data_IF_100556245953
#
_entry.id   IF_100556245953
#
_cell.length_a   1.000
_cell.length_b   1.000
_cell.length_c   1.000
_cell.angle_alpha   90.00
_cell.angle_beta   90.00
_cell.angle_gamma   90.00
#
_symmetry.space_group_name_H-M   'P 1'
#
loop_
_entity.id
_entity.type
_entity.pdbx_description
1 polymer ?
#
# COMPACT_ATOMS: atom_id res chain seq x y z
N UNK A 1 -17.72 4.43 -12.10
CA UNK A 1 -18.84 4.87 -10.76
C UNK A 1 -18.97 3.71 -9.85
N UNK A 2 -18.45 3.47 -9.19
CA UNK A 2 -18.52 2.55 -8.28
C UNK A 2 -19.57 1.49 -8.38
N UNK A 3 -19.78 0.15 -8.19
CA UNK A 3 -20.37 -0.43 -8.37
C UNK A 3 -21.52 -0.39 -7.17
N UNK A 4 -21.47 -0.28 -6.01
CA UNK A 4 -22.34 -0.23 -4.95
C UNK A 4 -22.23 1.42 -4.49
N UNK A 5 -23.55 2.34 -3.89
CA UNK A 5 -23.04 3.33 -3.74
C UNK A 5 -22.41 3.27 -2.47
N UNK A 6 -21.88 4.44 -2.31
CA UNK A 6 -21.30 4.97 -0.74
C UNK A 6 -22.45 5.25 0.29
N UNK A 7 -22.86 4.90 1.09
CA UNK A 7 -23.42 4.84 2.47
C UNK A 7 -23.22 6.42 2.56
N UNK A 8 -24.63 7.08 2.33
CA UNK A 8 -25.16 8.31 3.11
C UNK A 8 -24.26 9.00 4.05
N UNK A 9 -24.54 7.95 5.40
CA UNK A 9 -24.36 8.32 6.86
C UNK A 9 -23.56 7.54 7.01
N UNK A 10 -21.91 8.18 7.30
CA UNK A 10 -20.72 7.15 7.48
C UNK A 10 -20.32 8.05 8.77
N UNK A 11 -19.84 7.62 10.16
CA UNK A 11 -18.99 7.84 11.07
C UNK A 11 -17.83 8.39 10.52
N UNK A 12 -17.46 10.12 10.27
CA UNK A 12 -16.49 10.04 9.63
C UNK A 12 -14.64 9.40 10.04
N UNK A 13 -14.58 9.31 11.63
CA UNK A 13 -13.58 8.37 11.99
C UNK A 13 -13.58 7.07 11.24
N UNK A 14 -14.48 6.97 10.88
CA UNK A 14 -13.96 5.52 10.21
C UNK A 14 -13.73 5.70 8.42
N UNK A 15 -13.62 6.95 7.77
CA UNK A 15 -13.58 6.74 6.44
C UNK A 15 -12.85 7.69 6.14
N UNK A 16 -12.33 9.05 7.24
CA UNK A 16 -10.92 9.47 6.96
C UNK A 16 -9.51 9.22 7.73
N UNK A 17 -8.73 9.89 6.84
CA UNK A 17 -7.47 9.23 7.04
C UNK A 17 -7.21 9.63 8.55
N UNK A 18 -7.23 8.32 9.30
CA UNK A 18 -6.30 8.93 10.70
C UNK A 18 -4.99 8.63 10.29
N UNK A 19 -4.09 9.59 10.06
CA UNK A 19 -2.77 9.88 10.21
C UNK A 19 -2.64 10.35 11.73
N UNK A 20 -1.38 10.21 12.22
CA UNK A 20 -0.70 10.33 13.48
C UNK A 20 -0.48 11.90 13.40
N UNK A 21 -0.89 12.37 14.31
CA UNK A 21 -0.99 13.59 15.05
C UNK A 21 0.51 14.25 14.55
N UNK A 22 1.40 13.59 14.34
CA UNK A 22 2.56 13.63 14.40
C UNK A 22 3.48 13.42 12.63
N UNK A 23 2.50 13.50 11.56
CA UNK A 23 2.71 13.83 10.25
C UNK A 23 3.86 15.02 10.10
N UNK A 24 4.93 14.63 9.47
CA UNK A 24 5.63 15.83 9.23
C UNK A 24 5.36 16.94 8.19
N UNK A 25 5.42 18.50 8.09
CA UNK A 25 5.07 19.33 8.01
C UNK A 25 4.93 19.25 6.66
N UNK A 26 6.23 18.66 5.66
CA UNK A 26 5.78 17.98 4.29
C UNK A 26 4.39 17.56 3.93
N UNK A 27 4.27 16.82 4.71
CA UNK A 27 2.77 15.97 4.53
C UNK A 27 1.43 16.43 5.04
N UNK A 28 1.32 18.07 5.59
CA UNK A 28 0.22 18.62 5.72
C UNK A 28 -1.03 18.63 5.16
N UNK A 29 -0.22 18.90 3.78
CA UNK A 29 -1.31 19.37 2.14
C UNK A 29 -2.11 17.91 2.43
N UNK A 30 -1.65 16.94 2.65
CA UNK A 30 -1.80 14.67 2.57
C UNK A 30 -3.33 14.92 3.75
N UNK A 31 -3.30 15.72 4.70
CA UNK A 31 -3.90 15.90 6.09
C UNK A 31 -5.40 16.47 5.48
N UNK A 32 -5.34 17.23 4.35
CA UNK A 32 -6.56 17.73 4.05
C UNK A 32 -7.48 16.93 3.52
N UNK A 33 -7.58 15.68 3.57
CA UNK A 33 -8.58 15.10 2.75
C UNK A 33 -9.28 14.59 3.10
N UNK A 34 -10.18 14.66 2.91
CA UNK A 34 -12.04 13.83 2.88
C UNK A 34 -11.39 12.38 2.68
N UNK A 35 -13.01 11.41 3.42
CA UNK A 35 -13.05 10.23 3.51
C UNK A 35 -12.65 9.75 2.00
N UNK A 36 -11.44 8.27 2.68
CA UNK A 36 -10.68 7.91 1.37
C UNK A 36 -12.29 6.89 0.77
N UNK A 37 -11.99 6.67 -0.69
CA UNK A 37 -13.11 6.30 -1.10
C UNK A 37 -12.83 4.58 -0.81
N UNK A 38 -11.90 3.91 -0.54
CA UNK A 38 -11.70 2.47 -0.43
C UNK A 38 -12.28 2.40 0.96
N UNK A 39 -11.99 3.02 1.72
CA UNK A 39 -13.10 3.42 2.88
C UNK A 39 -14.55 3.38 3.15
N UNK A 40 -14.84 4.23 2.06
CA UNK A 40 -16.21 4.59 2.08
C UNK A 40 -16.98 3.64 1.37
N UNK A 41 -16.47 1.97 0.46
CA UNK A 41 -16.94 1.47 -0.30
C UNK A 41 -17.18 0.16 0.53
N UNK A 42 -16.51 0.51 1.58
CA UNK A 42 -16.44 -0.95 2.43
C UNK A 42 -17.41 -0.36 4.25
N UNK A 43 -17.83 0.64 4.18
CA UNK A 43 -18.48 1.36 5.19
C UNK A 43 -20.21 0.98 5.40
N UNK A 44 -20.56 0.01 4.63
CA UNK A 44 -21.95 -0.47 5.07
C UNK A 44 -21.37 -1.11 5.80
N UNK A 45 -20.89 -1.53 6.50
CA UNK A 45 -20.02 -2.58 7.23
C UNK A 45 -18.97 -2.04 8.16
N UNK A 46 -19.55 -1.14 8.97
CA UNK A 46 -18.56 -0.08 10.18
C UNK A 46 -17.45 -1.23 10.84
N UNK A 47 -17.90 -2.77 11.29
CA UNK A 47 -17.13 -3.14 12.29
C UNK A 47 -15.69 -4.05 10.95
N UNK A 48 -16.49 -4.25 9.64
CA UNK A 48 -15.14 -4.90 8.57
C UNK A 48 -14.10 -3.47 8.25
N UNK A 49 -14.59 -2.08 8.74
CA UNK A 49 -13.99 -0.75 8.67
C UNK A 49 -12.78 -1.16 9.17
N UNK A 50 -13.09 -0.84 10.74
CA UNK A 50 -12.05 -0.86 11.76
C UNK A 50 -10.89 -1.79 11.70
N UNK A 51 -11.76 -3.58 11.34
CA UNK A 51 -11.02 -4.30 11.78
C UNK A 51 -9.87 -4.23 10.38
N UNK A 52 -10.35 -3.58 8.90
CA UNK A 52 -9.61 -3.10 8.05
C UNK A 52 -8.31 -2.64 8.46
N UNK A 53 -8.80 -1.67 8.90
CA UNK A 53 -7.94 -0.35 8.95
C UNK A 53 -7.20 -0.80 10.09
N UNK A 54 -7.33 -1.09 11.01
CA UNK A 54 -6.26 -2.02 12.13
C UNK A 54 -5.41 -2.56 11.69
N UNK A 55 -5.64 -3.65 10.81
CA UNK A 55 -4.89 -4.61 10.23
C UNK A 55 -3.69 -3.50 9.44
N UNK A 56 -4.26 -2.91 8.53
CA UNK A 56 -3.38 -1.86 7.75
C UNK A 56 -2.46 -0.90 8.67
N UNK A 57 -2.91 -0.62 9.70
CA UNK A 57 -1.88 0.15 10.31
C UNK A 57 -1.04 -0.58 10.80
N UNK A 58 -1.40 -1.61 11.33
CA UNK A 58 -0.13 -2.70 12.23
C UNK A 58 0.61 -3.66 11.38
N UNK A 59 0.29 -3.79 10.17
CA UNK A 59 1.16 -4.42 8.72
C UNK A 59 2.35 -2.93 8.36
N UNK A 60 1.62 -1.64 8.12
CA UNK A 60 2.26 -0.68 7.88
C UNK A 60 3.63 0.08 9.03
N UNK A 61 3.51 -0.18 10.33
CA UNK A 61 4.09 -0.01 11.87
C UNK A 61 4.92 -0.96 11.95
N UNK A 62 4.53 -2.40 11.43
CA UNK A 62 5.43 -3.38 12.29
C UNK A 62 6.01 -4.26 11.36
N UNK A 63 5.59 -3.95 9.92
CA UNK A 63 6.67 -4.56 8.62
C UNK A 63 7.93 -4.73 8.36
N UNK A 64 8.86 -3.49 9.40
CA UNK A 64 10.21 -3.60 9.53
C UNK A 64 11.18 -2.85 8.50
N UNK A 65 9.82 -2.51 7.65
CA UNK A 65 10.86 -1.27 6.25
C UNK A 65 10.69 0.17 6.92
N UNK A 66 11.67 1.12 6.05
CA UNK A 66 11.69 2.19 5.85
C UNK A 66 10.39 2.81 5.44
N UNK A 67 10.12 3.83 5.71
CA UNK A 67 9.03 4.35 4.97
C UNK A 67 9.33 4.51 2.75
N UNK A 68 10.72 4.60 2.81
CA UNK A 68 11.27 4.66 1.67
C UNK A 68 10.61 2.99 0.65
N UNK A 69 11.42 1.96 1.58
CA UNK A 69 11.42 0.48 1.12
C UNK A 69 10.12 0.51 1.22
N UNK A 70 9.26 0.69 1.98
CA UNK A 70 7.47 0.58 2.24
C UNK A 70 7.07 0.50 1.06
N UNK A 71 7.01 2.22 0.43
CA UNK A 71 6.56 2.82 -0.88
C UNK A 71 7.33 2.08 -1.61
N UNK A 72 8.42 1.53 -1.96
CA UNK A 72 8.86 0.70 -3.40
C UNK A 72 7.65 -0.70 -2.90
N UNK A 73 7.34 -1.29 -1.95
CA UNK A 73 6.81 -2.67 -1.85
C UNK A 73 5.92 -2.18 -2.65
N UNK A 74 5.17 -1.16 -2.13
CA UNK A 74 3.39 -0.74 -2.46
C UNK A 74 3.31 -0.93 -3.77
N UNK A 75 4.12 -0.13 -4.45
CA UNK A 75 4.57 0.39 -5.78
C UNK A 75 4.43 -0.98 -6.52
N UNK A 76 5.21 -1.94 -6.28
CA UNK A 76 5.89 -3.05 -7.02
C UNK A 76 4.62 -4.07 -6.94
N UNK A 77 3.54 -4.61 -5.72
CA UNK A 77 2.53 -4.67 -5.51
C UNK A 77 1.69 -4.62 -6.43
N UNK A 78 1.08 -2.99 -6.48
CA UNK A 78 0.47 -2.29 -7.22
C UNK A 78 0.46 -2.38 -8.57
N UNK A 79 1.54 -2.07 -9.31
CA UNK A 79 1.69 -2.45 -10.55
C UNK A 79 1.60 -4.16 -11.08
N UNK A 80 2.30 -5.01 -10.33
CA UNK A 80 1.70 -6.50 -9.98
C UNK A 80 0.11 -7.03 -10.26
N UNK A 81 -0.59 -6.52 -9.28
CA UNK A 81 -1.81 -6.50 -9.54
C UNK A 81 -2.90 -5.74 -10.45
N UNK A 82 -2.16 -4.76 -10.81
CA UNK A 82 -2.58 -3.87 -12.20
C UNK A 82 -4.28 -3.16 -11.65
N UNK A 83 -2.96 -2.49 -10.14
CA UNK A 83 -4.08 -1.38 -9.28
C UNK A 83 -3.90 -0.09 -9.44
N UNK A 84 -4.47 0.64 -10.03
CA UNK A 84 -4.51 2.01 -10.82
C UNK A 84 -4.65 2.74 -9.60
N UNK A 85 -5.41 2.49 -8.35
CA UNK A 85 -6.04 3.27 -7.38
C UNK A 85 -4.95 3.52 -6.14
N UNK A 86 -4.41 2.53 -5.99
CA UNK A 86 -3.27 2.28 -5.26
C UNK A 86 -1.71 2.90 -5.82
N UNK A 87 -1.89 2.71 -7.26
CA UNK A 87 -0.39 3.13 -8.04
C UNK A 87 -0.93 4.93 -7.94
N UNK A 88 -1.97 5.58 -8.17
CA UNK A 88 -2.44 6.76 -8.10
C UNK A 88 -1.62 7.34 -6.09
N UNK A 89 -2.41 6.58 -5.25
CA UNK A 89 -1.99 7.17 -3.93
C UNK A 89 -0.82 7.16 -3.64
N UNK A 90 -0.05 6.35 -3.91
CA UNK A 90 1.16 5.88 -3.54
C UNK A 90 2.25 6.36 -4.29
N UNK A 91 2.25 7.04 -5.73
CA UNK A 91 3.00 7.90 -6.28
C UNK A 91 3.51 8.96 -5.49
N UNK A 92 2.37 9.76 -5.07
CA UNK A 92 2.46 10.90 -4.33
C UNK A 92 3.62 10.65 -3.43
N UNK A 93 2.87 9.55 -2.60
CA UNK A 93 3.51 9.55 -1.04
C UNK A 93 4.74 8.97 -1.22
N UNK A 94 5.43 8.22 -2.29
CA UNK A 94 6.82 7.35 -2.21
C UNK A 94 7.50 8.93 -3.12
N UNK A 95 7.04 10.12 -4.02
CA UNK A 95 7.91 10.82 -3.95
C UNK A 95 8.53 11.80 -2.60
N UNK A 96 7.04 12.15 -1.49
CA UNK A 96 7.54 12.83 -0.53
C UNK A 96 8.70 12.07 0.09
N UNK A 97 8.73 10.61 -0.02
CA UNK A 97 9.79 9.64 0.89
C UNK A 97 10.93 9.51 0.17
N UNK A 98 10.94 10.45 -1.00
CA UNK A 98 12.49 10.58 -1.46
C UNK A 98 12.61 9.74 -2.38
N UNK A 99 11.45 8.81 -3.02
CA UNK A 99 11.41 8.72 -4.74
C UNK A 99 11.94 9.64 -5.80
N UNK A 100 12.87 9.30 -6.41
CA UNK A 100 12.71 9.80 -8.03
C UNK A 100 11.75 9.47 -8.87
N UNK A 101 10.88 10.83 -9.63
CA UNK A 101 10.34 10.29 -10.95
C UNK A 101 11.05 9.60 -11.70
N UNK A 102 12.38 8.97 -11.56
CA UNK A 102 12.55 8.08 -12.57
C UNK A 102 12.68 6.77 -12.19
N UNK A 103 13.10 6.51 -10.64
CA UNK A 103 12.98 5.63 -9.72
C UNK A 103 11.35 4.88 -10.01
N UNK A 104 10.46 5.85 -9.88
CA UNK A 104 9.06 5.42 -9.94
C UNK A 104 8.77 5.01 -11.58
N UNK A 105 9.69 5.61 -12.56
CA UNK A 105 8.57 4.90 -13.93
C UNK A 105 10.10 3.75 -13.63
N UNK A 106 10.90 3.49 -13.63
CA UNK A 106 11.70 1.97 -13.33
C UNK A 106 10.44 1.09 -12.26
N UNK A 107 9.71 1.02 -11.73
CA UNK A 107 9.57 0.60 -10.83
C UNK A 107 8.02 0.18 -11.94
N UNK A 108 7.58 1.01 -12.54
CA UNK A 108 6.19 0.83 -13.62
C UNK A 108 6.75 -0.03 -14.57
N UNK A 109 8.10 -0.01 -14.77
CA UNK A 109 8.61 -0.94 -16.45
C UNK A 109 9.16 -2.07 -15.26
N UNK A 110 9.12 -2.43 -13.95
CA UNK A 110 9.66 -3.54 -13.48
C UNK A 110 11.15 -3.77 -13.64
N UNK A 111 11.63 -2.23 -13.80
CA UNK A 111 13.42 -2.14 -13.68
C UNK A 111 13.89 -2.08 -12.49
N UNK A 112 14.21 -3.10 -11.53
CA UNK A 112 14.93 -2.72 -10.32
C UNK A 112 16.47 -3.07 -10.38
N UNK A 113 17.08 -3.17 -11.16
CA UNK A 113 18.76 -2.75 -11.75
C UNK A 113 19.34 -1.59 -10.83
N UNK A 114 18.45 -0.71 -11.07
CA UNK A 114 19.29 0.84 -10.42
C UNK A 114 19.15 0.72 -9.02
N UNK A 115 18.25 0.07 -7.93
CA UNK A 115 17.67 -0.16 -6.64
C UNK A 115 18.92 -0.89 -6.10
N UNK A 116 19.20 -0.84 -5.08
CA UNK A 116 20.06 -1.24 -3.65
C UNK A 116 19.40 -2.64 -3.11
N UNK A 117 20.51 -3.77 -3.41
CA UNK A 117 19.98 -5.15 -3.52
C UNK A 117 18.74 -5.52 -2.59
N UNK A 118 19.20 -4.74 -1.28
CA UNK A 118 17.66 -4.86 -0.11
C UNK A 118 16.47 -4.74 -0.90
N UNK A 119 16.92 -3.16 -1.63
CA UNK A 119 15.14 -2.95 -2.22
C UNK A 119 14.95 -3.88 -3.54
N UNK A 120 15.83 -4.41 -4.13
CA UNK A 120 15.99 -5.44 -5.31
C UNK A 120 15.06 -6.36 -4.32
N UNK A 121 15.52 -6.91 -3.35
CA UNK A 121 14.61 -7.98 -2.94
C UNK A 121 13.41 -7.65 -2.23
N UNK A 122 13.45 -6.96 -2.07
CA UNK A 122 11.73 -6.49 -1.47
C UNK A 122 10.72 -6.42 -2.47
N UNK A 123 11.28 -5.79 -3.64
CA UNK A 123 10.16 -5.43 -4.55
C UNK A 123 9.81 -6.70 -5.41
N UNK A 124 11.10 -7.92 -5.81
CA UNK A 124 10.72 -8.85 -6.23
C UNK A 124 10.31 -9.84 -5.26
N UNK A 125 10.34 -9.80 -4.26
CA UNK A 125 9.17 -10.82 -2.90
C UNK A 125 8.04 -10.43 -3.45
N UNK A 126 7.69 -8.93 -3.31
CA UNK A 126 6.21 -7.97 -3.29
C UNK A 126 5.78 -8.63 -4.20
N UNK A 127 5.92 -8.45 -5.65
CA UNK A 127 5.37 -9.09 -6.82
C UNK A 127 5.16 -10.46 -6.95
N UNK A 128 6.37 -11.67 -6.34
CA UNK A 128 6.10 -12.60 -6.48
C UNK A 128 5.02 -13.03 -5.84
N UNK A 129 4.94 -12.67 -4.32
CA UNK A 129 3.93 -12.78 -3.18
C UNK A 129 2.59 -12.40 -3.70
N UNK A 130 2.15 -11.04 -4.30
CA UNK A 130 1.30 -10.29 -4.95
C UNK A 130 0.86 -11.45 -6.26
N UNK A 131 1.53 -11.87 -6.49
CA UNK A 131 1.14 -13.00 -7.87
C UNK A 131 0.99 -14.78 -7.24
N UNK A 132 0.96 -14.67 -6.01
CA UNK A 132 1.42 -16.16 -5.80
C UNK A 132 1.96 -16.93 -6.39
N UNK A 133 3.24 -16.24 -6.57
CA UNK A 133 4.36 -17.07 -7.32
C UNK A 133 5.76 -17.32 -6.44
N UNK A 134 5.33 -16.92 -5.25
CA UNK A 134 6.53 -16.84 -4.25
C UNK A 134 7.15 -18.25 -4.30
N UNK A 135 8.81 -18.17 -4.24
CA UNK A 135 9.51 -19.44 -4.14
C UNK A 135 10.36 -19.84 -2.84
N UNK A 136 11.07 -20.47 -2.41
CA UNK A 136 12.04 -20.56 -2.00
C UNK A 136 13.31 -19.59 -2.00
N UNK A 137 13.64 -19.10 -2.90
CA UNK A 137 14.69 -18.46 -3.39
C UNK A 137 14.28 -16.66 -3.12
N UNK A 138 12.84 -16.42 -3.55
CA UNK A 138 12.29 -14.87 -2.60
C UNK A 138 12.47 -14.89 -1.30
N UNK A 139 12.51 -16.00 -0.82
CA UNK A 139 12.55 -15.90 0.80
C UNK A 139 13.67 -15.97 1.32
N UNK A 140 14.58 -16.78 0.57
CA UNK A 140 16.14 -17.01 1.38
C UNK A 140 16.54 -15.16 1.11
N UNK A 141 16.11 -14.70 0.09
CA UNK A 141 17.09 -13.74 -0.58
C UNK A 141 16.57 -12.33 0.31
N UNK A 142 15.25 -12.17 0.54
CA UNK A 142 14.57 -11.46 1.79
C UNK A 142 15.59 -11.71 2.79
N UNK A 143 15.62 -12.64 3.20
CA UNK A 143 16.07 -12.84 4.85
C UNK A 143 16.98 -12.43 4.83
N UNK A 144 18.13 -12.34 3.85
CA UNK A 144 19.72 -11.92 3.58
C UNK A 144 19.70 -10.51 4.43
N UNK A 145 18.24 -9.45 4.51
CA UNK A 145 18.30 -8.01 4.72
C UNK A 145 17.20 -8.30 5.93
N UNK A 146 16.65 -9.07 5.95
CA UNK A 146 15.42 -8.74 7.14
C UNK A 146 15.35 -9.83 8.62
N UNK A 147 14.99 -9.88 9.69
CA UNK A 147 14.34 -10.71 10.20
C UNK A 147 13.85 -11.36 9.95
N UNK A 148 13.52 -12.74 10.64
CA UNK A 148 12.35 -13.58 10.42
C UNK A 148 10.57 -12.65 11.27
N UNK A 149 10.47 -12.38 12.03
CA UNK A 149 9.87 -11.01 12.30
C UNK A 149 9.63 -10.19 11.32
N UNK A 150 10.32 -9.61 10.86
CA UNK A 150 10.37 -8.76 9.90
C UNK A 150 10.01 -9.03 8.15
N UNK A 151 10.37 -10.29 7.60
CA UNK A 151 9.82 -11.29 6.79
C UNK A 151 8.12 -11.27 6.78
N UNK A 152 7.70 -11.35 7.94
CA UNK A 152 6.65 -12.07 8.31
C UNK A 152 6.05 -10.55 7.82
N UNK A 153 6.01 -9.70 8.90
CA UNK A 153 5.27 -8.82 8.79
C UNK A 153 5.08 -7.82 6.73
N UNK A 154 6.76 -8.06 6.53
CA UNK A 154 6.55 -7.65 5.13
C UNK A 154 5.32 -8.50 3.98
N UNK A 155 5.10 -10.09 4.64
CA UNK A 155 4.52 -10.60 4.15
C UNK A 155 3.31 -10.36 4.59
N UNK A 156 2.98 -9.47 5.34
CA UNK A 156 1.07 -9.91 5.92
C UNK A 156 1.12 -8.25 5.50
N UNK A 157 1.86 -7.39 4.93
CA UNK A 157 2.03 -5.68 3.82
C UNK A 157 1.43 -6.33 2.85
N UNK A 158 2.21 -7.04 2.16
CA UNK A 158 1.65 -7.63 0.96
C UNK A 158 0.26 -7.64 0.88
N UNK A 159 0.19 -9.04 1.84
CA UNK A 159 -1.32 -9.12 1.55
C UNK A 159 -2.40 -8.56 2.26
N UNK A 160 -2.10 -7.20 2.75
CA UNK A 160 -3.15 -6.19 3.15
C UNK A 160 -3.73 -5.38 2.16
N UNK A 161 -2.30 -5.14 1.01
CA UNK A 161 -2.71 -4.29 -0.17
C UNK A 161 -3.69 -5.25 -0.87
N UNK A 162 -2.89 -6.76 -1.37
CA UNK A 162 -3.49 -7.69 -2.31
C UNK A 162 -5.03 -7.30 -1.97
N UNK A 163 -5.66 -7.70 -0.36
CA UNK A 163 -6.60 -7.65 -0.13
C UNK A 163 -7.59 -6.28 -0.67
N UNK A 164 -6.86 -5.35 -0.43
CA UNK A 164 -7.36 -3.59 -0.84
C UNK A 164 -8.32 -3.52 -2.00
N UNK A 165 -6.79 -4.08 -3.14
CA UNK A 165 -6.87 -4.53 -4.49
C UNK A 165 -8.47 -5.28 -4.83
N UNK A 166 -8.24 -6.35 -3.99
CA UNK A 166 -9.84 -7.25 -4.30
C UNK A 166 -10.96 -6.58 -4.07
N UNK A 167 -11.24 -5.19 -3.19
CA UNK A 167 -12.06 -4.66 -2.60
C UNK A 167 -12.01 -3.30 -3.69
N UNK A 168 -11.11 -2.66 -4.36
CA UNK A 168 -10.96 -2.05 -5.17
C UNK A 168 -11.59 -2.55 -6.48
N UNK A 169 -10.92 -3.38 -6.92
CA UNK A 169 -11.49 -3.82 -8.64
C UNK A 169 -13.29 -4.56 -8.13
N UNK A 170 -13.69 -5.60 -7.20
CA UNK A 170 -14.49 -5.51 -7.14
C UNK A 170 -15.52 -4.58 -7.13
N UNK A 171 -15.40 -3.49 -6.56
CA UNK A 171 -16.58 -2.82 -6.46
C UNK A 171 -16.23 -1.61 -7.40
N UNK A 172 -15.48 -1.70 -8.40
CA UNK A 172 -14.79 -0.16 -9.15
C UNK A 172 -14.88 0.89 -8.49
N UNK A 173 -13.99 1.12 -7.54
CA UNK A 173 -13.87 1.89 -6.64
C UNK A 173 -12.79 3.00 -7.54
N UNK A 174 -13.40 4.01 -7.50
CA UNK A 174 -12.44 5.29 -8.43
C UNK A 174 -11.53 5.96 -7.52
N UNK A 175 -10.42 6.54 -7.89
CA UNK A 175 -9.66 7.36 -6.90
C UNK A 175 -10.73 8.75 -6.63
N UNK A 176 -10.38 9.47 -5.90
CA UNK A 176 -10.27 10.72 -5.68
C UNK A 176 -10.25 11.85 -6.40
N UNK A 177 -11.26 12.71 -6.73
CA UNK A 177 -10.87 13.59 -7.71
C UNK A 177 -9.69 14.64 -6.95
N UNK A 178 -9.52 15.26 -7.37
CA UNK A 178 -8.06 16.31 -7.31
C UNK A 178 -8.95 17.39 -6.03
#
# INVERSE_FOLDING_TARGET
>A
MARIPFPEDVEPDLVESQRPDSLPEKYSHLNQQAARNVYRSIAHEPEVVRSFRAHLSATWEHCGLSDRERELLILAVAREIDSEYEWHQHVRIALLEGLTPEEILAVSEGDFSGFTEKEQAIMEFSQAAAADETTDEHVERLSEFLSVEHVSGTTALVGAYVALNVTLAALDVETEEP
#
